data_IF_329151884849
#
_entry.id   IF_329151884849
#
_cell.length_a   1.000
_cell.length_b   1.000
_cell.length_c   1.000
_cell.angle_alpha   90.00
_cell.angle_beta   90.00
_cell.angle_gamma   90.00
#
_symmetry.space_group_name_H-M   'P 1'
#
loop_
_entity.id
_entity.type
_entity.pdbx_description
1 polymer ?
#
# COMPACT_ATOMS: atom_id res chain seq x y z
N UNK A 1 3.23 -11.33 7.36
CA UNK A 1 2.98 -10.46 6.74
C UNK A 1 2.46 -9.30 7.26
N UNK A 2 2.63 -8.48 6.81
CA UNK A 2 2.48 -7.09 7.57
C UNK A 2 1.41 -6.36 6.84
N UNK A 3 0.34 -5.81 7.61
CA UNK A 3 -0.88 -4.96 7.09
C UNK A 3 -0.43 -3.53 6.39
N UNK A 4 -0.13 -2.61 5.36
CA UNK A 4 -0.12 -1.70 4.84
C UNK A 4 -1.47 -1.16 4.69
N UNK A 5 -1.89 -0.26 4.91
CA UNK A 5 -2.46 0.51 5.06
C UNK A 5 -1.91 2.11 3.88
N UNK A 6 -2.28 1.86 2.77
CA UNK A 6 -1.65 3.09 2.02
C UNK A 6 -3.02 4.05 1.43
N UNK A 7 -3.20 5.28 2.55
CA UNK A 7 -4.47 6.27 1.53
C UNK A 7 -3.80 6.98 0.59
N UNK A 8 -4.65 7.14 -0.15
CA UNK A 8 -4.22 8.16 -1.18
C UNK A 8 -5.24 8.62 -1.91
N UNK A 9 -4.56 10.09 -2.58
CA UNK A 9 -5.46 11.10 -2.94
C UNK A 9 -5.58 11.42 -4.32
N UNK A 10 -6.33 11.68 -4.99
CA UNK A 10 -6.30 12.42 -6.30
C UNK A 10 -7.17 13.08 -7.22
N UNK A 11 -6.95 14.19 -7.94
CA UNK A 11 -7.85 14.94 -8.64
C UNK A 11 -8.93 13.84 -9.01
N UNK A 12 -10.07 14.66 -9.15
CA UNK A 12 -11.09 14.25 -10.23
C UNK A 12 -11.78 15.46 -11.10
N UNK A 13 -12.14 14.80 -12.16
CA UNK A 13 -12.49 15.24 -13.43
C UNK A 13 -13.78 16.31 -12.88
N UNK A 14 -13.75 17.72 -12.98
CA UNK A 14 -14.52 18.24 -12.42
C UNK A 14 -14.12 19.00 -11.55
N UNK A 15 -13.48 19.07 -10.98
CA UNK A 15 -12.71 19.86 -9.73
C UNK A 15 -13.03 18.98 -8.38
N UNK A 16 -11.89 19.59 -7.39
CA UNK A 16 -12.10 18.52 -5.93
C UNK A 16 -11.20 17.40 -5.99
N UNK A 17 -11.42 17.02 -5.10
CA UNK A 17 -10.08 15.58 -4.75
C UNK A 17 -11.20 14.04 -4.11
N UNK A 18 -10.30 12.94 -4.71
CA UNK A 18 -10.74 11.91 -3.47
C UNK A 18 -10.17 11.16 -2.82
N UNK A 19 -10.06 10.70 -1.59
CA UNK A 19 -9.12 9.65 -0.95
C UNK A 19 -9.75 8.51 -1.28
N UNK A 20 -8.69 7.97 -1.35
CA UNK A 20 -9.19 6.26 -1.31
C UNK A 20 -7.89 4.84 -0.40
N UNK A 21 -8.38 3.96 -0.37
CA UNK A 21 -7.67 2.77 0.63
C UNK A 21 -7.23 1.92 -0.15
N UNK A 22 -5.65 1.62 -0.14
CA UNK A 22 -5.14 0.43 -1.16
C UNK A 22 -4.65 -0.39 0.31
N UNK A 23 -5.47 -1.99 0.33
CA UNK A 23 -4.67 -2.42 1.51
C UNK A 23 -3.57 -3.63 0.76
N UNK A 24 -2.48 -3.36 0.92
CA UNK A 24 -1.07 -4.24 0.46
C UNK A 24 -0.89 -5.23 1.63
N UNK A 25 0.04 -6.58 1.34
CA UNK A 25 1.04 -6.98 2.37
C UNK A 25 2.05 -6.81 1.89
N UNK A 26 2.50 -6.22 3.26
CA UNK A 26 4.14 -6.44 3.15
C UNK A 26 4.97 -7.94 3.56
N UNK A 27 5.58 -8.78 2.23
CA UNK A 27 5.85 -9.38 2.58
C UNK A 27 7.78 -9.36 2.68
N UNK A 28 8.01 -9.85 4.17
CA UNK A 28 9.11 -9.30 4.43
C UNK A 28 10.18 -10.61 4.61
N UNK A 29 11.59 -10.13 4.46
CA UNK A 29 12.46 -11.34 4.78
C UNK A 29 13.36 -10.48 5.31
N UNK A 30 13.58 -10.59 6.75
CA UNK A 30 14.35 -10.52 7.50
C UNK A 30 15.62 -11.04 7.38
N UNK A 31 16.64 -10.35 7.77
CA UNK A 31 18.20 -10.53 8.39
C UNK A 31 19.02 -10.14 9.49
N UNK A 32 19.44 -11.20 10.73
CA UNK A 32 20.02 -10.61 11.83
C UNK A 32 21.10 -10.01 11.76
N UNK A 33 21.09 -8.85 12.06
CA UNK A 33 22.91 -8.56 12.15
C UNK A 33 23.51 -8.21 13.77
N UNK A 34 24.58 -8.04 14.16
CA UNK A 34 25.28 -7.26 15.10
C UNK A 34 24.59 -6.88 15.64
N UNK A 35 24.07 -5.54 15.02
CA UNK A 35 23.16 -4.14 14.92
C UNK A 35 21.88 -4.43 15.32
N UNK A 36 21.27 -5.28 15.11
CA UNK A 36 20.23 -5.97 15.41
C UNK A 36 19.32 -6.36 14.02
N UNK A 37 17.73 -6.33 14.06
CA UNK A 37 17.22 -6.94 12.69
C UNK A 37 17.16 -5.48 11.74
N UNK A 38 17.43 -6.01 10.31
CA UNK A 38 16.66 -5.70 9.27
C UNK A 38 16.26 -6.17 8.06
N UNK A 39 15.72 -5.35 7.41
CA UNK A 39 14.93 -5.59 6.10
C UNK A 39 15.60 -6.24 5.45
N UNK A 40 16.33 -7.21 4.49
CA UNK A 40 16.67 -8.06 3.30
C UNK A 40 15.56 -7.30 2.05
N UNK A 41 14.82 -7.90 2.42
CA UNK A 41 13.34 -8.04 0.96
C UNK A 41 12.35 -7.37 1.45
N UNK A 42 11.87 -6.41 0.63
CA UNK A 42 9.88 -6.47 0.83
C UNK A 42 9.60 -6.58 -0.51
N UNK A 43 8.20 -7.14 -0.29
CA UNK A 43 7.33 -7.17 -1.49
C UNK A 43 6.34 -6.90 -1.01
N UNK A 44 5.62 -6.02 -1.91
CA UNK A 44 4.14 -5.88 -2.06
C UNK A 44 3.17 -6.62 -2.68
N UNK A 45 2.42 -7.13 -2.08
CA UNK A 45 1.50 -8.09 -2.72
C UNK A 45 0.00 -7.23 -2.70
N UNK A 46 -0.84 -7.02 -3.52
CA UNK A 46 -2.36 -6.52 -3.23
C UNK A 46 -3.36 -7.39 -2.89
N UNK A 47 -3.86 -6.71 -1.59
CA UNK A 47 -4.94 -7.39 -0.57
C UNK A 47 -6.17 -6.75 -1.27
N UNK A 48 -6.77 -5.96 -1.01
CA UNK A 48 -8.16 -5.12 -1.23
C UNK A 48 -7.94 -3.43 -1.42
N UNK A 49 -8.95 -2.99 -2.58
CA UNK A 49 -9.24 -1.91 -2.37
C UNK A 49 -10.89 -1.07 -2.07
N UNK A 50 -10.83 -0.23 -1.38
CA UNK A 50 -11.56 0.58 -1.11
C UNK A 50 -12.02 2.01 -1.55
N UNK A 51 -13.11 2.35 -1.83
CA UNK A 51 -13.42 3.47 -2.22
C UNK A 51 -12.38 4.08 -3.69
N UNK A 52 -12.20 3.26 -4.60
CA UNK A 52 -11.81 3.85 -5.61
C UNK A 52 -12.34 4.90 -6.27
N UNK A 53 -11.54 5.79 -7.26
CA UNK A 53 -13.30 6.60 -8.27
C UNK A 53 -12.88 5.54 -9.25
N UNK A 54 -14.73 5.42 -10.28
CA UNK A 54 -15.18 4.58 -10.90
C UNK A 54 -13.97 4.41 -12.38
N UNK A 55 -13.36 5.56 -12.83
CA UNK A 55 -12.41 5.17 -13.75
C UNK A 55 -10.97 4.67 -13.55
N UNK A 56 -10.87 4.34 -12.11
CA UNK A 56 -9.74 3.71 -11.85
C UNK A 56 -9.83 2.20 -11.43
N UNK A 57 -9.84 1.60 -12.71
CA UNK A 57 -10.42 -0.21 -12.93
C UNK A 57 -9.17 -0.87 -12.46
N UNK A 58 -8.91 -0.96 -10.98
CA UNK A 58 -7.83 -1.25 -10.04
C UNK A 58 -8.08 -3.09 -9.68
#
# INVERSE_FOLDING_TARGET
>A
RVMCFNPQEIPLPGGGSQVFMLGLWYVDEYVRTPAGWRIRRRVEEKSWVFNTPDFMKL
#
